data_IF_618546929221
#
_entry.id   IF_618546929221
#
_cell.length_a   1.000
_cell.length_b   1.000
_cell.length_c   1.000
_cell.angle_alpha   90.00
_cell.angle_beta   90.00
_cell.angle_gamma   90.00
#
_symmetry.space_group_name_H-M   'P 1'
#
loop_
_entity.id
_entity.type
_entity.pdbx_description
1 polymer ?
#
# COMPACT_ATOMS: atom_id res chain seq x y z
N UNK A 1 -3.24 33.92 12.05
CA UNK A 1 -4.03 32.18 11.35
C UNK A 1 -2.48 31.26 11.03
N UNK A 2 -1.77 30.49 11.84
CA UNK A 2 -0.56 30.02 11.24
C UNK A 2 -1.22 29.17 10.58
N UNK A 3 -1.29 28.86 9.22
CA UNK A 3 -1.31 28.04 8.01
C UNK A 3 0.07 27.12 8.50
N UNK A 4 -0.32 25.75 9.33
CA UNK A 4 0.50 24.73 9.51
C UNK A 4 0.48 23.37 8.08
N UNK A 5 1.12 24.02 7.23
CA UNK A 5 1.18 23.75 5.90
C UNK A 5 2.38 21.56 6.75
N UNK A 6 1.26 21.09 6.84
CA UNK A 6 1.73 19.28 7.40
C UNK A 6 2.38 19.10 5.89
N UNK A 7 3.39 19.15 5.66
CA UNK A 7 4.15 18.96 4.38
C UNK A 7 4.68 17.51 5.34
N UNK A 8 4.06 16.52 5.24
CA UNK A 8 4.28 14.67 5.42
C UNK A 8 5.82 14.64 4.40
N UNK A 9 6.67 14.77 4.39
CA UNK A 9 7.76 14.60 3.61
C UNK A 9 7.89 12.94 4.10
N UNK A 10 7.45 12.78 2.48
CA UNK A 10 6.97 11.17 1.84
C UNK A 10 8.87 11.11 1.61
N UNK A 11 8.94 10.21 2.56
CA UNK A 11 10.62 9.60 2.27
C UNK A 11 10.34 8.50 0.94
N UNK A 12 10.35 9.28 -0.09
CA UNK A 12 10.89 8.40 -1.43
C UNK A 12 11.97 7.36 -1.62
N UNK A 13 11.42 6.61 -0.65
CA UNK A 13 12.81 5.19 -0.96
C UNK A 13 12.72 5.30 -2.92
N UNK A 14 13.70 5.79 -3.54
CA UNK A 14 13.91 5.41 -4.60
C UNK A 14 14.24 4.57 -5.19
N UNK A 15 13.66 2.91 -5.82
CA UNK A 15 13.89 1.59 -6.11
C UNK A 15 14.46 2.10 -7.52
N UNK A 16 15.91 1.67 -6.80
CA UNK A 16 17.11 1.95 -8.38
C UNK A 16 16.77 0.82 -9.07
N UNK A 17 17.17 1.34 -10.83
CA UNK A 17 16.97 0.28 -11.59
C UNK A 17 18.17 -1.05 -11.91
N UNK A 18 18.58 -1.39 -11.15
CA UNK A 18 19.29 -2.19 -10.70
C UNK A 18 19.57 -2.58 -8.77
N UNK A 19 18.45 -2.87 -7.96
CA UNK A 19 18.76 -3.33 -6.85
C UNK A 19 18.53 -4.55 -6.73
N UNK A 20 18.89 -5.01 -5.57
CA UNK A 20 18.46 -6.55 -5.37
C UNK A 20 16.72 -6.88 -5.37
N UNK A 21 16.18 -7.85 -5.56
CA UNK A 21 14.27 -7.40 -5.45
C UNK A 21 14.20 -7.53 -3.73
N UNK A 22 15.25 -7.72 -2.89
CA UNK A 22 15.15 -7.86 -1.46
C UNK A 22 15.75 -6.53 -0.83
N UNK A 23 16.08 -5.36 -1.71
CA UNK A 23 15.88 -4.06 -1.48
C UNK A 23 14.93 -3.49 -1.68
N UNK A 24 14.77 -3.83 -2.61
CA UNK A 24 12.89 -3.20 -3.63
C UNK A 24 12.25 -3.73 -2.67
N UNK A 25 11.82 -4.71 -1.99
CA UNK A 25 10.99 -5.22 -1.24
C UNK A 25 10.83 -4.58 -0.20
N UNK A 26 11.92 -4.35 1.01
CA UNK A 26 12.32 -3.52 1.84
C UNK A 26 11.96 -1.83 1.48
N UNK A 27 12.18 -1.02 0.65
CA UNK A 27 11.88 0.53 0.12
C UNK A 27 9.99 0.01 -0.04
N UNK A 28 9.85 -0.35 -0.63
CA UNK A 28 7.90 -0.81 -0.78
C UNK A 28 7.54 -1.06 0.59
N UNK A 29 8.14 -1.80 1.81
CA UNK A 29 7.75 -1.70 2.99
C UNK A 29 7.90 -0.62 3.86
N UNK A 30 9.00 0.15 3.19
CA UNK A 30 9.00 1.61 4.21
C UNK A 30 7.93 2.44 3.75
N UNK A 31 8.17 2.84 2.52
CA UNK A 31 7.03 3.36 1.86
C UNK A 31 5.60 2.88 2.08
N UNK A 32 5.06 1.36 2.06
CA UNK A 32 3.63 1.65 2.72
C UNK A 32 3.78 2.00 4.27
N UNK A 33 4.74 1.47 5.60
CA UNK A 33 4.71 2.13 6.81
C UNK A 33 4.36 3.85 6.58
N UNK A 34 5.04 4.32 5.65
CA UNK A 34 5.63 5.81 6.32
C UNK A 34 3.99 6.28 5.67
N UNK A 35 3.55 5.79 5.03
CA UNK A 35 2.17 6.08 4.67
C UNK A 35 1.05 5.76 5.19
N UNK A 36 1.53 4.51 6.04
CA UNK A 36 0.64 4.29 6.96
C UNK A 36 0.32 5.06 8.26
N UNK A 37 2.02 5.36 8.36
CA UNK A 37 2.02 6.63 9.66
C UNK A 37 1.72 7.76 9.73
N UNK A 38 1.81 8.10 8.24
CA UNK A 38 1.07 9.82 7.92
C UNK A 38 -0.45 9.66 7.52
N UNK A 39 -0.77 8.88 7.80
CA UNK A 39 -2.66 8.41 7.70
C UNK A 39 -2.81 8.56 9.31
N UNK A 40 -2.09 7.33 10.10
CA UNK A 40 -2.56 6.99 11.15
C UNK A 40 -2.77 9.02 12.02
N UNK A 41 -1.46 9.59 12.00
CA UNK A 41 -0.80 10.56 12.71
C UNK A 41 -2.11 11.69 12.37
N UNK A 42 -3.09 11.60 10.93
CA UNK A 42 -3.50 12.25 10.45
C UNK A 42 -5.16 12.12 10.74
N UNK A 43 -5.05 11.14 11.97
CA UNK A 43 -6.48 10.00 11.76
C UNK A 43 -7.75 11.81 12.60
N UNK A 44 -7.34 12.83 13.33
CA UNK A 44 -7.85 13.86 13.90
C UNK A 44 -7.72 15.07 13.26
N UNK A 45 -7.34 15.13 11.66
CA UNK A 45 -7.17 15.74 11.18
C UNK A 45 -8.41 16.00 9.78
N UNK A 46 -9.44 17.03 9.06
CA UNK A 46 -10.58 17.00 8.49
C UNK A 46 -10.09 17.13 7.13
N UNK A 47 -8.42 18.03 6.89
CA UNK A 47 -7.99 18.52 5.85
C UNK A 47 -7.68 17.09 4.78
N UNK A 48 -7.86 17.72 3.58
CA UNK A 48 -6.98 16.80 2.38
C UNK A 48 -5.99 15.99 2.55
N UNK A 49 -4.96 14.74 2.62
CA UNK A 49 -3.98 14.45 3.18
C UNK A 49 -3.68 13.38 1.58
N UNK A 50 -4.01 13.90 0.48
CA UNK A 50 -3.76 13.57 -0.49
C UNK A 50 -3.44 11.58 -0.43
N UNK A 51 -4.26 11.84 -0.04
CA UNK A 51 -3.98 9.80 0.50
C UNK A 51 -4.27 9.01 -0.90
N UNK A 52 -4.64 9.62 -1.62
CA UNK A 52 -4.98 8.99 -3.37
C UNK A 52 -3.31 9.12 -3.99
N UNK A 53 -2.77 10.41 -4.04
CA UNK A 53 -1.16 10.58 -3.79
C UNK A 53 0.02 9.59 -3.53
N UNK A 54 -0.20 9.29 -1.76
CA UNK A 54 0.28 8.37 -1.27
C UNK A 54 0.49 6.83 -1.85
N UNK A 55 -1.01 6.29 -1.95
CA UNK A 55 -1.13 4.59 -2.54
C UNK A 55 -0.69 5.31 -4.03
N UNK A 56 -0.83 6.24 -5.12
CA UNK A 56 -0.46 5.84 -6.29
C UNK A 56 1.32 6.21 -6.22
N UNK A 57 2.13 6.91 -5.37
CA UNK A 57 3.69 6.81 -5.44
C UNK A 57 3.89 5.13 -4.75
N UNK A 58 3.53 4.51 -4.06
CA UNK A 58 3.53 3.27 -3.70
C UNK A 58 3.31 1.85 -5.07
N UNK A 59 2.34 2.73 -5.36
CA UNK A 59 1.80 1.74 -6.94
C UNK A 59 2.71 1.81 -7.94
N UNK A 60 3.56 2.77 -8.26
CA UNK A 60 4.48 3.36 -9.04
C UNK A 60 6.19 2.37 -8.78
N UNK A 61 6.25 2.88 -7.35
CA UNK A 61 7.33 2.16 -6.90
C UNK A 61 7.39 0.30 -7.01
N UNK A 62 5.95 -0.33 -6.55
CA UNK A 62 5.64 -1.83 -7.14
C UNK A 62 5.93 -1.77 -8.69
N UNK A 63 5.40 -0.48 -9.24
CA UNK A 63 5.74 -1.44 -10.75
C UNK A 63 7.39 -1.12 -11.45
N UNK A 64 7.75 -0.18 -10.47
CA UNK A 64 9.49 -0.19 -10.67
C UNK A 64 10.00 -1.32 -10.91
N UNK A 65 10.05 -1.95 -9.27
CA UNK A 65 10.41 -3.12 -8.56
C UNK A 65 10.22 -4.16 -9.75
N UNK A 66 9.09 -3.80 -10.43
CA UNK A 66 8.16 -5.35 -10.70
C UNK A 66 8.93 -4.97 -12.35
N UNK A 67 9.26 -3.96 -13.14
CA UNK A 67 10.20 -3.76 -14.05
C UNK A 67 12.02 -4.08 -14.05
N UNK A 68 12.14 -3.73 -12.36
CA UNK A 68 13.68 -4.59 -12.41
C UNK A 68 13.78 -5.79 -12.66
N UNK A 69 12.74 -6.92 -11.57
CA UNK A 69 12.45 -8.19 -11.33
C UNK A 69 12.48 -8.56 -13.22
N UNK A 70 11.92 -8.22 -13.80
CA UNK A 70 11.51 -8.22 -15.39
C UNK A 70 13.21 -8.46 -15.98
N UNK A 71 14.19 -7.41 -15.73
CA UNK A 71 15.34 -7.18 -16.23
C UNK A 71 16.24 -8.32 -15.58
N UNK A 72 16.04 -8.46 -14.50
CA UNK A 72 16.71 -9.82 -13.82
C UNK A 72 16.91 -11.11 -14.29
N UNK A 73 15.21 -11.52 -15.34
CA UNK A 73 15.02 -12.35 -16.34
C UNK A 73 15.83 -12.63 -17.39
N UNK A 74 15.85 -11.56 -17.87
CA UNK A 74 16.98 -11.54 -19.49
C UNK A 74 18.12 -11.45 -19.77
N UNK A 75 19.24 -11.66 -18.37
CA UNK A 75 20.62 -11.21 -18.54
C UNK A 75 21.30 -12.47 -17.81
N UNK A 76 20.80 -13.47 -17.22
CA UNK A 76 21.68 -15.00 -17.22
C UNK A 76 21.07 -16.14 -16.64
N UNK A 77 21.41 -17.53 -16.93
CA UNK A 77 20.62 -18.96 -16.41
C UNK A 77 22.01 -18.77 -15.95
N UNK A 78 21.70 -19.19 -14.22
CA UNK A 78 22.66 -19.80 -13.78
C UNK A 78 22.40 -19.71 -12.30
N UNK A 79 22.15 -20.55 -11.35
CA UNK A 79 22.14 -20.83 -10.22
C UNK A 79 22.35 -20.41 -8.99
N UNK A 80 21.42 -19.81 -8.50
CA UNK A 80 21.08 -19.37 -7.10
C UNK A 80 21.20 -20.41 -6.23
N UNK A 81 22.10 -20.59 -5.46
CA UNK A 81 22.31 -21.37 -4.36
C UNK A 81 21.22 -21.07 -2.92
N UNK A 82 20.60 -21.92 -2.64
CA UNK A 82 19.25 -22.31 -1.86
C UNK A 82 19.31 -21.32 -0.52
N UNK A 83 20.18 -20.32 -0.03
CA UNK A 83 19.83 -19.39 0.79
C UNK A 83 19.25 -18.17 0.59
N UNK A 84 19.20 -17.22 -0.98
CA UNK A 84 18.13 -17.00 -1.07
C UNK A 84 17.09 -16.74 -1.15
N UNK A 85 16.38 -17.60 -1.40
CA UNK A 85 14.79 -17.69 -0.64
C UNK A 85 14.20 -17.44 0.15
N UNK A 86 14.78 -17.97 1.51
CA UNK A 86 14.63 -17.54 2.71
C UNK A 86 14.36 -16.41 2.86
N UNK A 87 15.44 -15.49 2.58
CA UNK A 87 15.54 -14.03 2.64
C UNK A 87 14.77 -13.36 2.04
N UNK A 88 14.75 -13.68 0.63
CA UNK A 88 13.66 -12.71 -0.06
C UNK A 88 11.89 -13.34 0.28
N UNK A 89 11.48 -14.92 0.74
CA UNK A 89 10.62 -14.55 1.20
C UNK A 89 10.54 -14.15 2.53
N UNK A 90 11.36 -13.93 3.74
CA UNK A 90 11.40 -12.83 4.68
C UNK A 90 11.02 -11.14 4.32
N UNK A 91 11.82 -10.86 3.70
CA UNK A 91 11.47 -9.68 2.70
C UNK A 91 9.98 -9.73 2.38
N UNK A 92 9.75 -10.34 1.33
CA UNK A 92 8.36 -10.38 1.21
C UNK A 92 7.44 -10.49 1.82
N UNK A 93 6.95 -11.15 3.38
CA UNK A 93 6.45 -11.15 3.97
C UNK A 93 5.87 -10.20 5.02
N UNK A 94 7.37 -9.33 4.96
CA UNK A 94 7.68 -7.95 5.59
C UNK A 94 6.79 -7.01 4.57
N UNK A 95 7.22 -6.96 3.24
CA UNK A 95 6.57 -5.95 2.08
C UNK A 95 5.03 -6.90 2.60
N UNK A 96 4.22 -7.62 2.28
CA UNK A 96 2.66 -7.82 2.98
C UNK A 96 2.27 -7.62 3.63
N UNK A 97 2.38 -7.70 4.90
CA UNK A 97 2.20 -7.13 6.28
C UNK A 97 2.26 -5.69 5.76
N UNK A 98 3.00 -5.20 5.75
CA UNK A 98 2.68 -3.97 5.57
C UNK A 98 1.94 -3.50 4.94
N UNK A 99 1.66 -3.85 3.32
CA UNK A 99 0.23 -3.39 3.07
C UNK A 99 -1.53 -3.65 4.16
N UNK A 100 -1.02 -4.57 4.52
CA UNK A 100 -2.23 -4.82 5.32
C UNK A 100 -2.09 -3.91 6.39
N UNK A 101 -0.94 -3.24 7.09
CA UNK A 101 -1.02 -2.23 7.94
C UNK A 101 -1.18 -0.77 7.20
N UNK A 102 -1.17 -0.59 5.95
CA UNK A 102 -1.65 0.19 4.95
C UNK A 102 -3.27 0.44 5.03
N UNK A 103 -3.37 -0.93 4.48
CA UNK A 103 -4.73 -0.87 4.15
C UNK A 103 -5.73 -0.23 5.40
N UNK A 104 -5.45 -0.79 6.23
CA UNK A 104 -6.22 -0.07 7.94
C UNK A 104 -6.37 0.92 8.23
N UNK A 105 -4.90 1.57 7.91
CA UNK A 105 -4.77 2.88 8.04
C UNK A 105 -5.99 3.89 6.98
N UNK A 106 -5.60 3.70 5.48
CA UNK A 106 -6.92 3.98 4.80
C UNK A 106 -8.17 3.63 4.95
N UNK A 107 -7.99 2.70 5.73
CA UNK A 107 -9.68 2.48 6.06
C UNK A 107 -10.36 3.09 7.30
N UNK A 108 -9.54 3.31 7.93
CA UNK A 108 -9.61 3.91 9.41
C UNK A 108 -10.00 5.77 8.65
N UNK A 109 -9.15 6.17 7.73
CA UNK A 109 -8.84 7.46 7.12
C UNK A 109 -10.43 7.21 7.02
N UNK A 110 -11.19 6.52 5.54
CA UNK A 110 -12.13 6.60 4.86
C UNK A 110 -13.30 6.66 5.93
N UNK A 111 -13.24 5.83 7.11
CA UNK A 111 -14.31 5.57 7.65
C UNK A 111 -14.69 7.12 8.73
N UNK A 112 -13.75 8.04 8.32
CA UNK A 112 -14.04 9.32 9.21
C UNK A 112 -13.99 10.52 8.31
N UNK A 113 -14.60 12.03 9.01
CA UNK A 113 -14.61 12.79 8.33
C UNK A 113 -13.57 12.76 7.57
N UNK A 114 -13.45 13.43 6.49
CA UNK A 114 -12.46 14.12 5.48
C UNK A 114 -13.01 14.81 4.13
N UNK A 115 -12.29 15.85 3.86
CA UNK A 115 -12.65 16.73 2.87
C UNK A 115 -11.76 16.28 1.66
N UNK A 116 -11.41 15.10 1.55
CA UNK A 116 -10.54 14.55 0.21
C UNK A 116 -12.00 13.88 -0.56
N UNK A 117 -11.75 14.10 -1.66
CA UNK A 117 -12.35 13.09 -2.60
C UNK A 117 -12.10 11.57 -2.87
N UNK A 118 -13.78 11.22 -2.56
CA UNK A 118 -13.83 9.66 -2.63
C UNK A 118 -12.76 8.55 -4.10
N UNK A 119 -13.61 9.52 -5.14
CA UNK A 119 -13.04 8.62 -6.27
C UNK A 119 -11.87 8.19 -6.20
N UNK A 120 -10.52 9.46 -6.34
CA UNK A 120 -9.50 9.55 -6.55
C UNK A 120 -8.57 8.01 -5.62
N UNK A 121 -9.11 8.09 -4.36
CA UNK A 121 -8.26 7.26 -3.13
C UNK A 121 -9.47 5.46 -4.03
N UNK A 122 -10.54 5.57 -4.32
CA UNK A 122 -10.82 4.39 -4.64
C UNK A 122 -9.95 3.93 -5.89
N UNK A 123 -10.21 4.60 -6.38
CA UNK A 123 -8.83 4.25 -8.01
C UNK A 123 -7.64 4.13 -7.76
N UNK A 124 -7.10 4.49 -6.71
CA UNK A 124 -5.80 4.55 -6.67
C UNK A 124 -5.78 2.76 -5.75
N UNK A 125 -6.32 2.70 -4.72
CA UNK A 125 -7.06 1.21 -4.24
C UNK A 125 -7.16 0.11 -4.95
N UNK A 126 -7.73 -0.05 -5.99
CA UNK A 126 -7.91 -0.75 -7.26
C UNK A 126 -6.59 -0.95 -7.71
N UNK A 127 -5.76 0.46 -8.20
CA UNK A 127 -4.50 0.16 -9.22
C UNK A 127 -3.45 -0.56 -8.21
N UNK A 128 -3.73 -0.03 -7.11
CA UNK A 128 -2.95 -1.20 -5.70
C UNK A 128 -3.03 -2.48 -6.02
N UNK A 129 -4.26 -2.72 -6.12
CA UNK A 129 -4.76 -4.68 -5.63
C UNK A 129 -4.11 -5.27 -6.60
N UNK A 130 -4.62 -4.62 -7.91
CA UNK A 130 -3.90 -5.35 -9.15
C UNK A 130 -2.37 -5.27 -9.35
N UNK A 131 -1.60 -4.36 -8.74
CA UNK A 131 -0.19 -3.97 -8.55
C UNK A 131 0.69 -4.97 -8.04
N UNK A 132 -0.27 -5.30 -6.98
CA UNK A 132 0.36 -6.42 -5.62
C UNK A 132 0.06 -7.98 -6.37
N UNK A 133 -0.92 -8.27 -6.49
CA UNK A 133 -1.28 -9.14 -7.36
C UNK A 133 -0.44 -9.73 -8.24
N UNK A 134 -0.16 -8.82 -9.66
CA UNK A 134 1.24 -9.06 -10.74
C UNK A 134 1.98 -9.08 -9.95
N UNK A 135 2.46 -8.58 -8.92
CA UNK A 135 3.99 -8.38 -8.25
C UNK A 135 4.12 -9.79 -7.65
N UNK A 136 3.36 -10.56 -7.13
CA UNK A 136 3.50 -11.56 -6.34
C UNK A 136 3.20 -12.72 -7.34
N UNK A 137 2.30 -12.53 -8.40
CA UNK A 137 2.61 -13.57 -9.74
C UNK A 137 3.80 -13.87 -10.28
N UNK A 138 4.28 -12.55 -10.29
CA UNK A 138 5.89 -12.29 -11.10
C UNK A 138 6.52 -13.31 -10.46
N UNK A 139 6.50 -12.87 -9.21
CA UNK A 139 7.91 -13.45 -8.56
C UNK A 139 7.63 -14.93 -8.10
N UNK A 140 6.47 -15.69 -8.14
CA UNK A 140 6.42 -16.80 -8.41
C UNK A 140 6.51 -17.58 -9.60
N UNK A 141 6.01 -16.85 -10.61
CA UNK A 141 6.38 -17.39 -11.97
C UNK A 141 8.16 -17.61 -12.27
N UNK A 142 8.56 -16.49 -11.58
CA UNK A 142 10.50 -16.60 -11.77
C UNK A 142 10.83 -17.81 -10.34
N UNK A 143 9.74 -18.29 -9.13
CA UNK A 143 10.36 -19.17 -8.69
C UNK A 143 11.22 -18.91 -7.22
N UNK A 144 10.70 -17.15 -7.24
CA UNK A 144 11.65 -16.79 -5.95
C UNK A 144 10.42 -17.09 -4.57
N UNK A 145 9.03 -17.09 -4.86
CA UNK A 145 8.63 -16.85 -4.09
C UNK A 145 7.16 -18.33 -3.37
N UNK A 146 7.41 -18.65 -2.02
CA UNK A 146 7.04 -20.34 -1.82
C UNK A 146 4.95 -19.98 -2.20
N UNK A 147 4.57 -20.79 -2.03
CA UNK A 147 3.22 -21.18 -1.88
C UNK A 147 2.78 -20.42 -0.51
N UNK A 148 3.29 -20.09 0.49
CA UNK A 148 2.66 -19.29 1.57
C UNK A 148 2.76 -17.75 1.46
N UNK A 149 3.91 -17.44 0.31
CA UNK A 149 3.76 -15.78 0.12
C UNK A 149 2.39 -15.58 -0.94
N UNK A 150 1.80 -16.69 -1.70
CA UNK A 150 0.99 -16.64 -2.58
C UNK A 150 -0.37 -16.31 -1.53
N UNK A 151 -0.77 -17.55 -0.70
CA UNK A 151 -1.51 -17.07 0.39
C UNK A 151 -1.56 -15.45 0.78
N UNK A 152 -0.53 -15.06 1.38
CA UNK A 152 -0.07 -13.84 1.92
C UNK A 152 -0.13 -12.23 1.00
N UNK A 153 0.05 -12.81 -0.14
CA UNK A 153 -0.42 -12.10 -1.52
C UNK A 153 -1.99 -11.87 -1.56
N UNK A 154 -2.62 -12.56 -1.40
CA UNK A 154 -4.39 -12.99 -1.35
C UNK A 154 -4.70 -11.86 -0.14
N UNK A 155 -3.98 -12.03 0.74
CA UNK A 155 -4.72 -11.72 2.06
C UNK A 155 -4.17 -10.40 2.00
N UNK A 156 -3.12 -9.92 1.72
CA UNK A 156 -3.25 -7.99 1.37
C UNK A 156 -3.55 -7.68 0.07
N UNK A 157 -3.89 -8.37 -0.39
CA UNK A 157 -4.90 -8.20 -1.66
C UNK A 157 -6.40 -8.40 -0.97
N UNK A 158 -6.84 -9.02 -0.54
CA UNK A 158 -8.47 -8.81 0.13
C UNK A 158 -8.61 -7.65 1.28
N UNK A 159 -6.90 -7.13 2.05
CA UNK A 159 -7.15 -6.00 2.91
C UNK A 159 -7.26 -4.60 2.30
N UNK A 160 -6.71 -4.41 0.69
CA UNK A 160 -6.73 -3.26 -0.12
C UNK A 160 -8.39 -3.51 -0.66
N UNK A 161 -8.70 -4.20 -0.90
CA UNK A 161 -10.51 -4.54 -1.66
C UNK A 161 -11.77 -4.13 -0.35
N UNK A 162 -10.91 -4.69 0.91
CA UNK A 162 -11.94 -4.14 2.40
C UNK A 162 -11.39 -2.81 2.33
N UNK A 163 -10.27 -1.71 2.43
CA UNK A 163 -10.14 -0.33 2.26
C UNK A 163 -10.98 0.32 1.42
N UNK A 164 -11.15 -0.44 0.07
CA UNK A 164 -11.79 -0.26 -0.99
C UNK A 164 -12.75 0.35 -0.95
N UNK A 165 -13.95 -0.49 0.10
CA UNK A 165 -15.09 -0.50 0.33
C UNK A 165 -15.66 0.81 0.99
N UNK A 166 -14.29 1.09 1.97
CA UNK A 166 -14.34 1.82 2.62
C UNK A 166 -14.71 3.85 2.38
N UNK A 167 -14.05 3.43 0.66
CA UNK A 167 -13.71 4.69 -0.41
C UNK A 167 -14.80 4.89 -1.09
N UNK A 168 -15.77 3.81 -1.68
CA UNK A 168 -16.65 3.36 -2.71
C UNK A 168 -17.87 4.35 -2.72
N UNK A 169 -18.11 4.83 -1.57
CA UNK A 169 -19.45 6.22 -1.46
C UNK A 169 -18.97 7.07 -2.58
N UNK A 170 -20.27 7.89 -3.11
CA UNK A 170 -20.05 8.82 -3.92
C UNK A 170 -20.22 10.01 -3.25
N UNK A 171 -20.67 10.12 -1.68
CA UNK A 171 -20.29 11.27 -0.78
C UNK A 171 -18.88 10.94 -0.06
N UNK A 172 -18.38 12.32 -0.35
CA UNK A 172 -17.54 12.70 0.62
C UNK A 172 -18.37 12.58 2.39
N UNK A 173 -18.39 11.32 2.62
CA UNK A 173 -19.09 10.88 3.77
C UNK A 173 -18.92 11.72 4.83
N UNK A 174 -20.23 12.58 5.38
CA UNK A 174 -19.91 13.18 6.70
C UNK A 174 -20.46 11.92 7.30
N UNK A 175 -19.53 11.42 8.11
CA UNK A 175 -19.98 10.37 9.11
C UNK A 175 -21.32 10.28 9.53
N UNK A 176 -21.54 9.00 9.62
CA UNK A 176 -23.14 9.12 10.28
C UNK A 176 -23.15 10.07 11.53
N UNK A 177 -23.59 11.02 11.50
CA UNK A 177 -24.19 12.15 12.94
C UNK A 177 -24.90 10.77 13.75
N UNK A 178 -24.18 10.29 14.81
CA UNK A 178 -24.91 9.37 15.70
C UNK A 178 -25.77 10.70 16.17
N UNK A 179 -27.13 11.33 15.89
CA UNK A 179 -28.01 11.69 15.95
C UNK A 179 -28.67 10.99 17.57
N UNK A 180 -27.74 11.67 18.58
CA UNK A 180 -28.08 10.62 19.71
C UNK A 180 -29.41 11.51 20.11
N UNK A 181 -30.55 10.25 19.92
CA UNK A 181 -31.55 11.09 20.41
C UNK A 181 -31.54 11.55 21.96
N UNK A 182 -32.10 12.88 21.89
CA UNK A 182 -31.59 13.54 22.97
C UNK A 182 -33.47 13.23 23.42
N UNK A 183 -33.52 12.60 24.46
CA UNK A 183 -34.74 12.39 24.96
C UNK A 183 -35.34 13.54 25.58
N UNK A 184 -37.06 13.73 24.61
CA UNK A 184 -37.42 15.11 24.93
C UNK A 184 -38.06 15.32 26.45
N UNK A 185 -37.87 16.93 26.66
CA UNK A 185 -38.66 17.21 27.69
C UNK A 185 -39.66 18.59 26.88
#
# INVERSE_FOLDING_TARGET
>A
MKLLLFSAAIASSIISAKGAPTDDMESLRTSCKSAANVLNASLNNTAAMDTSGLIQNITWQLGASKWNLANLNETSPSNATSNTTSDLESAYFGYANSIITLSEAVSRRGRMYHQELNSPVYNALRGLALGVQAYGMQLRNAGMLSQQAIIRTFTAGSSIVDAESEWAGNDNYPGRLRTRAMPGR
#
